data_IF_618876851083
#
_entry.id   IF_618876851083
#
_cell.length_a   1.000
_cell.length_b   1.000
_cell.length_c   1.000
_cell.angle_alpha   90.00
_cell.angle_beta   90.00
_cell.angle_gamma   90.00
#
_symmetry.space_group_name_H-M   'P 1'
#
loop_
_entity.id
_entity.type
_entity.pdbx_description
1 polymer ?
#
# COMPACT_ATOMS: atom_id res chain seq x y z
N UNK A 1 46.29 11.83 -18.78
CA UNK A 1 45.59 10.80 -19.94
C UNK A 1 43.53 12.09 -19.53
N UNK A 2 43.26 12.80 -19.86
CA UNK A 2 42.06 13.52 -19.47
C UNK A 2 41.03 12.93 -19.45
N UNK A 3 40.94 12.97 -17.98
CA UNK A 3 39.56 12.45 -16.97
C UNK A 3 38.45 13.12 -17.81
N UNK A 4 37.87 12.07 -18.52
CA UNK A 4 36.31 12.43 -19.32
C UNK A 4 35.57 12.42 -17.91
N UNK A 5 34.19 13.73 -17.62
CA UNK A 5 33.70 13.97 -16.88
C UNK A 5 32.56 12.92 -17.18
N UNK A 6 32.09 12.62 -16.63
CA UNK A 6 30.36 11.43 -16.94
C UNK A 6 29.22 12.48 -16.99
N UNK A 7 28.91 12.42 -17.94
CA UNK A 7 27.44 12.92 -17.78
C UNK A 7 26.45 12.25 -17.18
N UNK A 8 26.15 13.19 -16.01
CA UNK A 8 25.06 12.96 -14.76
C UNK A 8 23.72 11.72 -15.67
N UNK A 9 23.08 11.98 -16.51
CA UNK A 9 22.51 11.44 -17.34
C UNK A 9 22.39 10.50 -18.10
N UNK A 10 24.01 9.61 -18.39
CA UNK A 10 24.74 8.39 -18.35
C UNK A 10 24.16 7.81 -17.22
N UNK A 11 24.91 8.14 -16.04
CA UNK A 11 24.82 7.74 -14.84
C UNK A 11 23.44 6.95 -14.56
N UNK A 12 22.51 7.88 -14.31
CA UNK A 12 21.20 7.81 -14.34
C UNK A 12 20.77 6.88 -14.76
N UNK A 13 21.04 6.81 -15.99
CA UNK A 13 20.31 6.10 -17.50
C UNK A 13 21.01 4.27 -17.01
N UNK A 14 22.21 4.53 -16.85
CA UNK A 14 22.80 3.34 -16.36
C UNK A 14 22.48 2.70 -14.89
N UNK A 15 22.18 3.55 -14.04
CA UNK A 15 21.55 3.40 -12.52
C UNK A 15 20.11 2.67 -12.93
N UNK A 16 19.24 2.84 -13.54
CA UNK A 16 18.03 2.83 -13.58
C UNK A 16 18.07 1.59 -14.54
N UNK A 17 19.27 1.31 -15.05
CA UNK A 17 19.18 -0.54 -15.92
C UNK A 17 18.59 -0.24 -17.33
N UNK A 18 18.64 1.03 -17.98
CA UNK A 18 18.05 1.51 -18.80
C UNK A 18 19.33 1.31 -20.32
N UNK A 19 20.61 1.24 -19.51
CA UNK A 19 21.48 1.18 -20.18
C UNK A 19 22.62 0.37 -19.61
N UNK A 20 23.27 -0.45 -20.60
CA UNK A 20 24.10 -1.26 -19.65
C UNK A 20 26.11 -0.61 -19.63
N UNK A 21 26.69 -0.60 -17.96
CA UNK A 21 27.46 -0.09 -17.86
C UNK A 21 28.94 -0.64 -18.75
N UNK A 22 28.73 -1.58 -19.02
CA UNK A 22 30.21 -2.06 -20.18
C UNK A 22 30.30 -1.36 -20.94
N UNK A 23 29.20 -1.17 -21.61
CA UNK A 23 29.17 -0.28 -22.84
C UNK A 23 30.36 1.29 -22.79
N UNK A 24 30.12 1.64 -21.51
CA UNK A 24 30.91 2.44 -21.40
C UNK A 24 32.26 2.17 -20.82
N UNK A 25 32.73 1.66 -20.93
CA UNK A 25 34.14 1.27 -20.05
C UNK A 25 35.35 1.78 -20.71
N UNK A 26 34.88 1.51 -22.05
CA UNK A 26 36.79 2.02 -22.88
C UNK A 26 36.26 3.31 -23.14
N UNK A 27 35.18 4.49 -22.74
CA UNK A 27 35.09 5.76 -23.06
C UNK A 27 35.22 6.19 -21.99
N UNK A 28 34.72 6.17 -20.37
CA UNK A 28 35.33 6.67 -19.26
C UNK A 28 35.89 6.14 -18.56
N UNK A 29 36.63 4.80 -18.23
CA UNK A 29 37.28 3.83 -17.78
C UNK A 29 36.02 3.13 -16.86
N UNK A 30 36.58 1.69 -16.83
CA UNK A 30 35.76 0.91 -15.71
C UNK A 30 35.94 1.40 -14.24
N UNK A 31 36.92 1.56 -13.64
CA UNK A 31 37.07 2.58 -12.31
C UNK A 31 36.25 3.61 -12.17
N UNK A 32 36.48 4.13 -13.10
CA UNK A 32 35.40 5.32 -13.01
C UNK A 32 34.23 5.71 -13.37
N UNK A 33 33.72 4.81 -13.40
CA UNK A 33 32.45 5.03 -13.76
C UNK A 33 32.11 4.07 -12.46
N UNK A 34 32.55 2.94 -12.41
CA UNK A 34 31.99 2.20 -11.01
C UNK A 34 32.08 2.86 -9.67
N UNK A 35 33.08 3.88 -9.60
CA UNK A 35 33.06 4.82 -8.84
C UNK A 35 32.19 5.86 -8.92
N UNK A 36 31.98 6.38 -9.78
CA UNK A 36 30.36 7.44 -10.32
C UNK A 36 29.02 6.70 -9.28
N UNK A 37 28.88 5.15 -10.04
CA UNK A 37 27.84 4.45 -9.62
C UNK A 37 27.51 4.41 -8.49
N UNK A 38 28.53 3.99 -7.75
CA UNK A 38 28.74 3.98 -6.33
C UNK A 38 28.64 5.34 -5.17
N UNK A 39 29.26 6.45 -5.47
CA UNK A 39 28.53 7.42 -5.38
C UNK A 39 27.07 8.18 -5.48
N UNK A 40 26.79 7.61 -6.29
CA UNK A 40 25.33 7.82 -6.65
C UNK A 40 24.51 7.11 -6.07
N UNK A 41 24.37 6.17 -6.20
CA UNK A 41 23.93 4.77 -5.03
C UNK A 41 23.79 5.46 -3.43
N UNK A 42 25.01 6.12 -2.89
CA UNK A 42 25.30 6.26 -1.75
C UNK A 42 24.50 7.61 -1.66
N UNK A 43 24.48 8.77 -2.52
CA UNK A 43 23.76 9.50 -2.43
C UNK A 43 22.33 9.86 -2.17
N UNK A 44 21.61 8.80 -3.04
CA UNK A 44 20.04 7.77 -3.10
C UNK A 44 19.95 7.57 -1.70
N UNK A 45 20.86 6.51 -0.71
CA UNK A 45 20.92 5.88 0.45
C UNK A 45 20.62 7.48 1.34
N UNK A 46 21.38 8.76 1.49
CA UNK A 46 21.12 9.86 2.29
C UNK A 46 19.89 10.31 1.92
N UNK A 47 19.66 10.73 0.83
CA UNK A 47 18.46 11.29 0.35
C UNK A 47 17.28 10.42 0.97
N UNK A 48 16.99 9.22 0.65
CA UNK A 48 15.79 8.40 1.74
C UNK A 48 16.17 8.04 2.89
N UNK A 49 17.16 8.44 3.69
CA UNK A 49 17.57 8.74 4.99
C UNK A 49 17.20 9.89 5.25
N UNK A 50 17.19 10.92 4.93
CA UNK A 50 16.75 12.31 5.47
C UNK A 50 15.26 12.81 5.06
N UNK A 51 15.12 11.89 3.77
CA UNK A 51 13.82 12.36 3.66
C UNK A 51 13.20 10.82 2.88
N UNK A 52 12.87 10.47 4.13
CA UNK A 52 11.80 8.86 3.95
C UNK A 52 10.40 9.75 2.96
N UNK A 53 10.41 9.03 1.70
CA UNK A 53 9.02 9.17 0.94
C UNK A 53 7.82 9.09 1.83
N UNK A 54 7.44 8.61 2.72
CA UNK A 54 6.60 9.29 3.75
C UNK A 54 6.52 10.85 4.20
N UNK A 55 7.43 11.55 4.34
CA UNK A 55 7.60 12.92 4.86
C UNK A 55 7.05 13.68 3.62
N UNK A 56 7.54 13.18 2.45
CA UNK A 56 7.17 14.16 1.24
C UNK A 56 5.69 13.78 0.57
N UNK A 57 4.87 12.63 1.07
CA UNK A 57 3.75 12.22 0.96
C UNK A 57 3.07 13.22 1.99
N UNK A 58 3.31 13.37 3.51
CA UNK A 58 2.82 14.39 4.49
C UNK A 58 2.56 15.52 4.07
N UNK A 59 4.01 15.89 3.46
CA UNK A 59 4.09 17.44 3.13
C UNK A 59 2.80 17.37 1.43
N UNK A 60 2.49 17.01 1.34
CA UNK A 60 1.69 17.12 -0.32
C UNK A 60 0.31 17.02 0.41
N UNK A 61 0.13 15.76 1.35
CA UNK A 61 -1.07 16.07 2.15
C UNK A 61 -1.50 16.88 2.70
N UNK A 62 -0.41 17.57 3.93
CA UNK A 62 -0.62 18.74 4.64
C UNK A 62 -0.89 20.03 3.54
N UNK A 63 -0.45 19.89 2.52
CA UNK A 63 -0.77 21.41 1.24
C UNK A 63 -2.26 20.99 0.89
N UNK A 64 -2.47 19.63 0.87
CA UNK A 64 -3.90 19.44 0.10
C UNK A 64 -5.16 19.96 0.73
N UNK A 65 -4.60 19.70 2.22
CA UNK A 65 -5.51 19.42 3.82
C UNK A 65 -5.86 21.15 4.16
N UNK A 66 -4.56 22.07 3.75
CA UNK A 66 -4.19 23.19 4.54
C UNK A 66 -5.39 24.53 3.88
N UNK A 67 -5.31 23.86 1.80
CA UNK A 67 -6.42 24.68 1.39
C UNK A 67 -8.03 24.53 1.34
N UNK A 68 -8.18 23.29 2.52
CA UNK A 68 -9.78 22.93 2.48
C UNK A 68 -10.13 24.16 4.05
N UNK A 69 -8.93 24.54 4.60
CA UNK A 69 -9.69 25.44 6.21
C UNK A 69 -9.32 26.78 6.08
N UNK A 70 -9.86 27.60 5.45
CA UNK A 70 -9.66 29.10 5.39
C UNK A 70 -11.10 29.47 4.62
N UNK A 71 -12.29 30.25 5.35
CA UNK A 71 -13.13 31.24 5.23
C UNK A 71 -12.73 32.56 5.10
N UNK A 72 -13.09 32.91 3.88
CA UNK A 72 -13.86 34.55 4.02
C UNK A 72 -12.90 35.96 4.67
N UNK A 73 -11.89 36.39 3.66
CA UNK A 73 -11.77 37.70 3.58
C UNK A 73 -13.04 38.62 2.88
N UNK A 74 -14.00 39.23 3.29
CA UNK A 74 -15.05 40.02 3.25
C UNK A 74 -14.71 40.73 2.15
N UNK A 75 -15.83 41.21 1.58
CA UNK A 75 -16.28 42.13 0.67
C UNK A 75 -17.78 42.10 1.20
N UNK A 76 -17.87 43.52 1.69
CA UNK A 76 -19.28 44.33 2.13
C UNK A 76 -20.22 44.44 0.97
N UNK A 77 -21.39 43.78 1.19
CA UNK A 77 -22.21 44.19 0.05
C UNK A 77 -23.83 44.04 1.46
N UNK A 78 -24.64 44.85 1.26
CA UNK A 78 -26.09 45.46 2.26
C UNK A 78 -26.85 44.38 1.29
N UNK A 79 -28.15 44.33 2.37
CA UNK A 79 -29.44 44.29 2.60
C UNK A 79 -29.94 42.85 1.24
N UNK A 80 -31.06 42.62 1.51
CA UNK A 80 -32.41 42.80 2.72
C UNK A 80 -33.30 41.50 2.73
N UNK A 81 -34.07 41.36 3.31
CA UNK A 81 -35.13 40.96 3.83
C UNK A 81 -35.72 39.62 3.62
N UNK A 82 -36.63 39.28 4.69
CA UNK A 82 -37.75 37.86 5.09
C UNK A 82 -38.27 36.87 4.15
N UNK A 83 -38.05 35.40 4.95
CA UNK A 83 -39.30 34.92 5.17
C UNK A 83 -39.02 33.57 6.02
N UNK A 84 -40.02 33.52 6.78
CA UNK A 84 -40.11 32.37 7.55
C UNK A 84 -40.31 31.24 6.94
N UNK A 85 -40.28 30.21 7.11
CA UNK A 85 -41.21 28.38 7.51
C UNK A 85 -40.42 27.21 7.46
N UNK A 86 -40.48 26.96 9.03
CA UNK A 86 -40.41 25.66 9.15
C UNK A 86 -40.95 24.90 8.61
N UNK A 87 -40.79 23.31 7.99
CA UNK A 87 -42.03 22.38 8.73
C UNK A 87 -41.50 21.09 8.44
N UNK A 88 -40.80 20.16 8.86
CA UNK A 88 -40.64 18.60 9.25
C UNK A 88 -41.22 17.72 7.84
N UNK A 89 -40.61 16.31 8.55
CA UNK A 89 -40.53 15.13 7.20
C UNK A 89 -42.15 14.57 7.70
N UNK A 90 -42.48 14.36 6.75
CA UNK A 90 -43.55 12.65 7.00
C UNK A 90 -44.57 12.58 5.42
N UNK A 91 -44.17 12.01 4.67
CA UNK A 91 -44.87 10.41 3.64
C UNK A 91 -44.00 9.39 3.07
N UNK A 92 -44.37 8.62 3.90
CA UNK A 92 -44.51 7.81 4.34
C UNK A 92 -45.63 7.23 2.78
N UNK A 93 -45.39 5.79 2.99
CA UNK A 93 -46.44 4.41 1.88
C UNK A 93 -45.80 4.34 0.52
N UNK A 94 -45.40 3.07 0.69
CA UNK A 94 -46.08 1.61 0.29
C UNK A 94 -46.58 1.13 -0.55
N UNK A 95 -46.33 0.13 -1.64
CA UNK A 95 -47.26 -0.76 -2.74
C UNK A 95 -46.31 -1.55 -2.81
N UNK A 96 -47.03 -2.89 -2.39
CA UNK A 96 -46.80 -4.32 -1.93
C UNK A 96 -47.39 -5.03 -3.22
N UNK A 97 -47.16 -6.21 -4.05
CA UNK A 97 -47.87 -7.11 -4.52
C UNK A 97 -47.43 -7.12 -5.81
N UNK A 98 -46.55 -8.31 -6.93
CA UNK A 98 -46.75 -9.83 -6.37
C UNK A 98 -47.45 -9.96 -7.86
N UNK A 99 -47.10 -11.43 -8.49
CA UNK A 99 -47.47 -12.32 -9.18
C UNK A 99 -46.10 -12.59 -10.52
N UNK A 100 -46.06 -14.05 -10.69
CA UNK A 100 -46.09 -15.39 -10.06
C UNK A 100 -45.41 -16.71 -11.05
N UNK A 101 -45.53 -17.09 -10.80
CA UNK A 101 -44.83 -18.38 -11.45
C UNK A 101 -45.03 -19.25 -12.83
N UNK A 102 -44.13 -20.07 -13.60
CA UNK A 102 -44.51 -21.02 -14.21
C UNK A 102 -43.02 -21.57 -15.18
N UNK A 103 -41.61 -22.53 -14.04
CA UNK A 103 -41.69 -23.77 -14.66
C UNK A 103 -41.66 -24.61 -16.11
N UNK A 104 -40.29 -24.78 -16.61
CA UNK A 104 -40.42 -26.10 -17.41
C UNK A 104 -39.27 -26.24 -17.33
N UNK A 105 -39.62 -27.70 -16.81
CA UNK A 105 -38.20 -28.67 -16.77
C UNK A 105 -38.31 -30.07 -17.83
N UNK A 106 -36.85 -30.25 -18.06
CA UNK A 106 -36.47 -31.69 -18.60
C UNK A 106 -34.98 -31.52 -18.84
N UNK A 107 -33.98 -32.19 -18.00
CA UNK A 107 -33.73 -33.83 -17.37
C UNK A 107 -33.47 -34.45 -18.65
N UNK A 108 -31.71 -34.51 -18.54
CA UNK A 108 -31.04 -35.86 -18.48
C UNK A 108 -30.60 -36.46 -19.90
N UNK A 109 -29.42 -36.89 -20.08
CA UNK A 109 -28.61 -37.83 -20.60
C UNK A 109 -28.57 -37.91 -21.91
N UNK A 110 -27.05 -38.08 -22.26
CA UNK A 110 -26.14 -39.05 -22.12
C UNK A 110 -24.96 -38.65 -22.71
N UNK A 111 -23.83 -39.49 -22.51
CA UNK A 111 -21.90 -39.42 -22.85
C UNK A 111 -21.55 -40.16 -24.17
N UNK A 112 -19.99 -39.81 -24.22
CA UNK A 112 -19.40 -40.58 -24.55
C UNK A 112 -18.78 -40.70 -26.35
N UNK A 113 -17.72 -40.30 -26.63
CA UNK A 113 -16.99 -41.10 -27.86
C UNK A 113 -17.17 -40.08 -28.83
N UNK A 114 -15.72 -39.59 -29.29
CA UNK A 114 -15.09 -39.43 -30.49
C UNK A 114 -13.57 -38.42 -30.31
N UNK A 115 -12.64 -38.72 -29.63
CA UNK A 115 -11.55 -39.08 -30.30
C UNK A 115 -10.70 -37.90 -31.55
N UNK A 116 -9.48 -38.15 -30.91
CA UNK A 116 -8.13 -37.78 -31.78
C UNK A 116 -7.91 -36.56 -32.64
N UNK A 117 -6.98 -35.67 -32.02
CA UNK A 117 -6.05 -34.70 -32.14
C UNK A 117 -5.15 -34.51 -31.79
N UNK A 118 -4.13 -35.34 -31.36
CA UNK A 118 -2.32 -35.13 -31.18
C UNK A 118 -1.56 -35.96 -31.87
N UNK A 119 -0.63 -35.75 -32.68
CA UNK A 119 0.53 -35.12 -32.15
C UNK A 119 1.22 -34.25 -32.80
N UNK A 120 2.12 -33.78 -31.93
CA UNK A 120 3.41 -33.10 -32.84
C UNK A 120 4.11 -32.43 -31.43
N UNK A 121 5.65 -33.21 -31.52
CA UNK A 121 6.60 -33.32 -30.10
C UNK A 121 7.20 -31.58 -30.13
N UNK A 122 7.15 -30.96 -29.55
CA UNK A 122 8.19 -30.01 -29.38
C UNK A 122 8.91 -30.11 -27.69
N UNK A 123 10.37 -30.18 -27.95
CA UNK A 123 11.31 -30.98 -27.14
C UNK A 123 11.53 -29.80 -25.53
N UNK A 124 11.97 -29.95 -24.79
CA UNK A 124 11.81 -29.63 -23.63
C UNK A 124 13.11 -29.14 -23.23
N UNK A 125 13.41 -27.84 -24.23
CA UNK A 125 14.87 -26.84 -23.66
C UNK A 125 14.56 -25.40 -23.93
N UNK A 126 13.78 -24.76 -22.78
CA UNK A 126 14.77 -23.38 -22.18
C UNK A 126 14.52 -22.98 -20.84
N UNK A 127 14.70 -24.20 -20.39
CA UNK A 127 14.36 -23.86 -18.40
C UNK A 127 15.46 -22.40 -18.57
N UNK A 128 15.38 -21.12 -18.74
CA UNK A 128 16.26 -20.25 -18.67
C UNK A 128 15.94 -19.65 -16.98
N UNK A 129 16.16 -20.96 -15.94
CA UNK A 129 16.87 -21.04 -14.17
C UNK A 129 17.78 -19.41 -14.67
N UNK A 130 16.93 -18.02 -14.34
CA UNK A 130 17.84 -16.82 -13.96
C UNK A 130 18.31 -17.36 -12.18
N UNK A 131 19.50 -17.44 -12.49
CA UNK A 131 20.76 -18.11 -11.66
C UNK A 131 20.30 -16.98 -10.32
N UNK A 132 20.11 -16.76 -9.27
CA UNK A 132 20.29 -15.87 -8.35
C UNK A 132 19.03 -14.76 -7.86
N UNK A 133 18.05 -15.33 -7.20
CA UNK A 133 17.26 -14.15 -6.22
C UNK A 133 17.88 -13.09 -5.81
N UNK A 134 18.73 -12.01 -6.58
CA UNK A 134 18.47 -10.47 -6.02
C UNK A 134 17.39 -9.97 -6.46
N UNK A 135 16.23 -10.15 -5.71
CA UNK A 135 15.36 -8.98 -6.13
C UNK A 135 16.12 -7.68 -6.05
N UNK A 136 15.71 -6.73 -7.47
CA UNK A 136 16.53 -5.62 -7.01
C UNK A 136 15.89 -4.45 -6.16
N UNK A 137 17.00 -4.30 -5.29
CA UNK A 137 17.12 -3.65 -3.72
C UNK A 137 16.19 -2.03 -4.46
N UNK A 138 15.65 -2.28 -4.86
CA UNK A 138 14.64 -0.51 -5.34
C UNK A 138 13.91 -0.17 -5.36
N UNK A 139 12.89 -1.46 -4.73
CA UNK A 139 11.13 -1.47 -4.76
C UNK A 139 11.06 -1.00 -3.17
N UNK A 140 10.60 0.34 -2.93
CA UNK A 140 10.35 0.82 -1.14
C UNK A 140 9.66 0.02 -0.60
N UNK A 141 9.61 -0.19 0.67
CA UNK A 141 8.52 -0.68 1.76
C UNK A 141 7.45 -0.20 1.43
N UNK A 142 6.28 -0.58 1.23
CA UNK A 142 4.78 -0.09 0.91
C UNK A 142 4.17 -1.24 1.49
N UNK A 143 2.62 -0.75 1.98
CA UNK A 143 1.07 -1.17 2.41
C UNK A 143 0.20 -0.49 1.42
N UNK A 144 -0.71 -1.83 1.02
CA UNK A 144 -1.79 -1.15 -0.09
C UNK A 144 -2.82 -1.93 0.82
N UNK A 145 -4.23 -1.36 0.43
CA UNK A 145 -5.19 -2.28 0.60
C UNK A 145 -6.44 -1.71 -0.45
N UNK A 146 -7.19 -3.12 -0.85
CA UNK A 146 -8.07 -3.05 -1.72
C UNK A 146 -9.12 -3.62 -1.25
N UNK A 147 -10.29 -2.86 -1.56
CA UNK A 147 -11.43 -3.06 -0.63
C UNK A 147 -12.38 -3.86 -2.13
N UNK A 148 -13.42 -5.26 -1.40
CA UNK A 148 -14.40 -5.82 -1.86
C UNK A 148 -15.40 -5.34 -2.87
N UNK A 149 -15.82 -5.00 -3.79
CA UNK A 149 -17.34 -4.51 -3.95
C UNK A 149 -17.82 -5.76 -5.08
N UNK A 150 -18.63 -6.10 -4.42
CA UNK A 150 -19.35 -7.55 -5.46
C UNK A 150 -18.50 -8.64 -5.49
N UNK A 151 -17.76 -8.31 -6.73
CA UNK A 151 -17.08 -9.14 -7.56
C UNK A 151 -16.10 -8.73 -8.03
N UNK A 152 -15.66 -7.04 -7.52
CA UNK A 152 -14.49 -6.15 -7.96
C UNK A 152 -13.84 -6.04 -6.93
N UNK A 153 -12.53 -5.89 -6.85
CA UNK A 153 -11.61 -5.69 -6.21
C UNK A 153 -10.67 -3.97 -6.59
N UNK A 154 -11.44 -2.99 -5.63
CA UNK A 154 -10.69 -1.89 -5.85
C UNK A 154 -9.47 -1.24 -5.09
N UNK A 155 -8.54 -0.94 -5.75
CA UNK A 155 -7.51 -0.44 -5.06
C UNK A 155 -8.27 0.78 -4.10
N UNK A 156 -7.65 1.02 -3.26
CA UNK A 156 -7.49 1.91 -2.21
C UNK A 156 -6.44 2.74 -2.23
N UNK A 157 -7.11 4.56 -2.37
CA UNK A 157 -5.77 5.38 -1.43
C UNK A 157 -5.74 5.69 0.02
N UNK A 158 -4.31 6.44 0.12
CA UNK A 158 -4.36 6.31 1.73
C UNK A 158 -4.90 7.78 1.52
N UNK A 159 -6.35 7.28 2.55
CA UNK A 159 -7.41 8.50 3.56
C UNK A 159 -8.85 8.08 2.23
N UNK A 160 -8.73 7.10 1.74
CA UNK A 160 -10.04 6.83 1.28
C UNK A 160 -10.92 6.45 2.43
N UNK A 161 -12.45 7.10 2.00
CA UNK A 161 -13.41 6.58 3.23
C UNK A 161 -13.71 5.28 2.94
N UNK A 162 -13.81 4.54 3.98
CA UNK A 162 -14.26 3.04 4.21
C UNK A 162 -15.39 3.01 5.23
N UNK A 163 -16.42 2.07 5.59
CA UNK A 163 -17.17 1.89 6.27
C UNK A 163 -17.69 0.69 6.94
N UNK A 164 -18.01 0.52 7.88
CA UNK A 164 -18.48 -0.81 8.46
C UNK A 164 -18.78 -1.72 7.57
N UNK A 165 -18.74 -3.31 7.71
CA UNK A 165 -18.13 -4.17 6.90
C UNK A 165 -18.00 -4.30 5.89
N UNK A 166 -17.34 -3.39 4.94
CA UNK A 166 -15.87 -3.24 4.48
C UNK A 166 -15.04 -4.20 4.30
N UNK A 167 -14.97 -5.30 2.89
CA UNK A 167 -13.70 -6.52 3.33
C UNK A 167 -12.73 -5.75 2.33
N UNK A 168 -11.77 -5.51 3.11
CA UNK A 168 -10.09 -5.21 2.91
C UNK A 168 -9.12 -6.23 2.82
N UNK A 169 -8.41 -6.55 1.89
CA UNK A 169 -7.65 -7.16 1.65
C UNK A 169 -6.04 -6.49 1.62
N UNK A 170 -5.05 -6.65 2.65
CA UNK A 170 -3.96 -6.36 2.52
C UNK A 170 -2.88 -6.94 1.95
N UNK A 171 -1.99 -6.09 1.26
CA UNK A 171 -0.74 -6.54 0.38
C UNK A 171 0.37 -5.60 1.56
N UNK A 172 1.58 -6.19 1.18
CA UNK A 172 2.66 -5.44 1.78
C UNK A 172 4.33 -5.44 0.53
N UNK A 173 4.69 -4.61 0.38
CA UNK A 173 6.22 -4.70 0.28
C UNK A 173 7.25 -4.42 0.92
N UNK A 174 8.11 -6.04 1.38
CA UNK A 174 9.34 -5.41 2.83
C UNK A 174 10.02 -4.29 2.17
N UNK A 175 10.44 -4.04 0.61
CA UNK A 175 11.16 -3.53 0.58
C UNK A 175 12.79 -4.28 0.96
N UNK A 176 13.47 -3.18 1.00
CA UNK A 176 15.05 -3.98 2.07
C UNK A 176 15.27 -4.59 3.11
N UNK A 177 13.59 -4.53 3.94
CA UNK A 177 13.68 -5.25 5.31
C UNK A 177 13.23 -6.80 4.91
N UNK A 178 13.35 -7.22 6.10
CA UNK A 178 13.79 -8.93 6.00
C UNK A 178 12.45 -9.72 7.17
N UNK A 179 11.93 -8.60 8.10
CA UNK A 179 11.64 -8.98 9.27
C UNK A 179 10.49 -7.85 9.62
N UNK A 180 8.98 -8.12 9.55
CA UNK A 180 8.38 -7.31 9.77
C UNK A 180 6.66 -8.01 10.72
N UNK A 181 6.44 -6.76 10.97
CA UNK A 181 4.82 -6.99 11.57
C UNK A 181 3.77 -5.65 11.26
N UNK A 182 2.23 -6.62 10.98
CA UNK A 182 1.70 -5.37 10.21
C UNK A 182 0.54 -5.97 11.19
N UNK A 183 0.13 -4.99 11.89
CA UNK A 183 -1.09 -4.49 12.31
C UNK A 183 -2.32 -3.71 12.15
N UNK A 184 -3.20 -2.75 12.66
CA UNK A 184 -4.27 -1.52 12.59
C UNK A 184 -4.27 -1.12 14.32
N UNK A 185 -4.82 0.74 14.10
CA UNK A 185 -5.41 0.85 15.27
C UNK A 185 -6.56 1.64 14.84
N UNK A 186 -7.72 1.08 15.41
CA UNK A 186 -8.51 2.06 15.01
C UNK A 186 -8.76 3.01 16.11
N UNK A 187 -10.10 4.06 15.63
CA UNK A 187 -10.25 5.30 16.43
C UNK A 187 -10.64 5.21 18.04
N UNK A 188 -11.12 4.28 18.24
CA UNK A 188 -10.75 3.65 19.95
C UNK A 188 -9.75 3.48 20.36
N UNK A 189 -8.81 3.19 19.48
CA UNK A 189 -7.33 2.93 19.82
C UNK A 189 -7.50 1.07 20.22
N UNK A 190 -8.28 0.47 19.84
CA UNK A 190 -7.90 -1.01 19.80
C UNK A 190 -6.58 -1.08 18.44
N UNK A 191 -6.39 -2.58 19.14
CA UNK A 191 -4.84 -3.08 18.22
C UNK A 191 -5.19 -4.19 17.69
N UNK A 192 -5.40 -4.26 16.46
CA UNK A 192 -5.86 -5.08 15.75
C UNK A 192 -4.25 -5.86 15.08
N UNK A 193 -3.63 -7.29 14.94
CA UNK A 193 -2.84 -7.84 14.44
C UNK A 193 -3.27 -8.54 13.45
N UNK A 194 -2.68 -8.07 12.00
CA UNK A 194 -2.43 -8.82 11.09
C UNK A 194 -1.62 -9.85 10.73
N UNK A 195 -0.53 -9.67 10.77
CA UNK A 195 0.80 -10.20 10.90
C UNK A 195 1.73 -10.28 11.95
N UNK A 196 2.26 -11.04 12.24
CA UNK A 196 2.38 -12.93 11.96
C UNK A 196 1.10 -13.34 12.41
N UNK A 197 0.29 -14.06 12.12
CA UNK A 197 -0.82 -14.63 12.65
C UNK A 197 -0.67 -15.15 14.23
N UNK A 198 0.44 -15.18 14.78
CA UNK A 198 0.15 -15.48 16.48
C UNK A 198 1.92 -14.64 16.85
N UNK A 199 1.54 -13.81 17.94
CA UNK A 199 3.06 -13.36 18.58
C UNK A 199 2.56 -11.98 18.21
N UNK A 200 3.67 -11.15 18.45
CA UNK A 200 4.25 -10.05 18.83
C UNK A 200 5.45 -9.75 18.13
N UNK A 201 6.49 -10.80 17.96
CA UNK A 201 7.32 -11.28 17.21
C UNK A 201 7.43 -10.94 15.98
N UNK A 202 8.30 -10.14 15.06
CA UNK A 202 8.51 -9.91 13.80
C UNK A 202 8.70 -11.32 13.26
N UNK A 203 8.28 -11.55 11.97
CA UNK A 203 9.04 -12.72 11.40
C UNK A 203 9.32 -12.17 9.80
N UNK A 204 10.12 -13.16 9.51
CA UNK A 204 10.59 -12.97 7.97
C UNK A 204 9.91 -12.92 6.93
N UNK A 205 9.34 -12.00 6.42
CA UNK A 205 8.87 -11.61 5.55
C UNK A 205 9.63 -12.05 3.80
N UNK A 206 8.03 -12.25 3.52
CA UNK A 206 8.52 -13.15 2.04
C UNK A 206 8.88 -12.15 0.90
N UNK A 207 9.87 -12.01 0.06
CA UNK A 207 10.49 -11.32 -0.61
C UNK A 207 9.62 -11.85 -2.25
N UNK A 208 9.26 -10.46 -2.92
CA UNK A 208 8.92 -10.76 -4.61
C UNK A 208 8.82 -9.69 -5.03
N UNK A 209 9.20 -9.42 -6.68
CA UNK A 209 8.99 -8.50 -7.63
C UNK A 209 7.94 -8.23 -7.59
N UNK A 210 6.87 -8.49 -6.71
CA UNK A 210 5.37 -7.82 -6.60
C UNK A 210 4.44 -7.52 -5.11
N UNK A 211 3.77 -7.08 -5.00
CA UNK A 211 2.90 -7.10 -3.95
C UNK A 211 2.60 -8.35 -3.20
N UNK A 212 2.81 -8.66 -1.79
CA UNK A 212 2.34 -10.29 -1.54
C UNK A 212 1.29 -9.72 -0.37
N UNK A 213 -0.03 -10.42 -0.69
CA UNK A 213 -0.86 -10.36 -0.07
C UNK A 213 -0.81 -11.51 0.88
N UNK A 214 -1.42 -11.02 2.37
CA UNK A 214 -1.96 -11.48 3.86
C UNK A 214 -2.94 -12.76 3.12
N UNK A 215 -2.94 -14.35 4.03
CA UNK A 215 -3.41 -15.39 3.64
C UNK A 215 -5.01 -14.60 3.99
N UNK A 216 -5.35 -13.67 4.50
CA UNK A 216 -6.69 -13.43 4.83
C UNK A 216 -7.19 -12.04 4.43
N UNK A 217 -8.41 -11.73 4.25
CA UNK A 217 -9.25 -10.42 4.14
C UNK A 217 -9.94 -10.53 5.33
N UNK A 218 -9.69 -8.71 5.77
CA UNK A 218 -10.71 -8.54 7.26
C UNK A 218 -11.60 -7.37 6.84
N UNK A 219 -12.60 -7.91 7.91
CA UNK A 219 -14.05 -6.95 7.81
C UNK A 219 -13.73 -5.36 8.50
N UNK A 220 -14.10 -4.48 8.46
CA UNK A 220 -13.90 -3.73 8.98
C UNK A 220 -15.15 -3.34 9.92
N UNK A 221 -14.94 -3.30 11.29
CA UNK A 221 -15.66 -2.96 12.41
C UNK A 221 -16.40 -1.33 12.06
N UNK A 222 -17.10 -1.02 13.34
CA UNK A 222 -18.18 -0.01 13.65
C UNK A 222 -17.12 1.00 14.50
N UNK A 223 -15.60 0.88 14.29
CA UNK A 223 -15.16 1.83 15.15
C UNK A 223 -15.52 3.05 14.94
N UNK A 224 -15.13 4.62 15.70
CA UNK A 224 -15.55 6.15 14.86
C UNK A 224 -13.91 6.40 13.63
N UNK A 225 -14.11 7.48 13.31
CA UNK A 225 -13.04 8.50 12.85
C UNK A 225 -12.02 7.29 12.15
N UNK A 226 -11.54 6.67 12.36
CA UNK A 226 -10.12 6.08 11.09
C UNK A 226 -10.27 4.54 11.65
N UNK A 227 -9.22 3.85 10.82
CA UNK A 227 -8.45 2.76 10.56
C UNK A 227 -7.21 3.13 10.35
N UNK A 228 -6.25 2.54 11.03
CA UNK A 228 -4.85 3.15 10.68
C UNK A 228 -4.33 1.25 10.46
N UNK A 229 -3.77 1.21 9.06
CA UNK A 229 -3.10 -0.06 8.97
C UNK A 229 -1.49 0.81 8.70
N UNK A 230 -0.92 -0.45 9.62
CA UNK A 230 0.49 -0.02 9.67
C UNK A 230 1.77 -1.33 9.57
N UNK A 231 2.67 -1.32 8.84
CA UNK A 231 3.49 -2.12 8.43
C UNK A 231 5.02 -1.74 9.02
N UNK A 232 5.27 -2.66 10.00
CA UNK A 232 6.75 -2.02 10.84
C UNK A 232 7.85 -3.03 10.22
N UNK A 233 8.62 -2.88 10.05
CA UNK A 233 9.72 -3.49 9.16
C UNK A 233 11.21 -3.33 9.67
N UNK A 234 11.90 -4.09 9.88
CA UNK A 234 13.57 -4.24 10.07
C UNK A 234 14.15 -5.16 9.56
N UNK A 235 15.52 -5.05 9.02
CA UNK A 235 16.33 -5.95 8.54
C UNK A 235 16.78 -7.15 9.47
N UNK A 236 16.58 -6.80 10.99
CA UNK A 236 16.18 -7.57 11.83
C UNK A 236 15.28 -8.10 12.66
N UNK A 237 15.42 -8.95 13.05
CA UNK A 237 13.95 -9.97 13.82
C UNK A 237 13.99 -8.29 15.14
N UNK A 238 12.84 -8.13 15.73
CA UNK A 238 12.61 -7.50 16.57
C UNK A 238 10.85 -7.90 17.01
N UNK A 239 10.68 -6.98 18.68
CA UNK A 239 9.69 -7.58 18.91
C UNK A 239 8.12 -6.74 19.66
N UNK A 240 7.37 -6.39 19.54
CA UNK A 240 6.33 -5.36 19.77
C UNK A 240 5.15 -6.03 20.73
N UNK A 241 5.75 -7.03 21.35
CA UNK A 241 5.19 -7.33 23.00
C UNK A 241 4.92 -6.43 23.47
N UNK A 242 3.84 -5.74 24.56
CA UNK A 242 3.74 -4.81 24.82
C UNK A 242 2.65 -3.63 24.21
N UNK A 243 2.36 -4.19 22.82
CA UNK A 243 2.49 -2.52 21.94
C UNK A 243 0.82 -2.01 22.42
N UNK A 244 -0.22 -2.62 22.78
CA UNK A 244 -1.49 -2.79 23.42
C UNK A 244 -1.51 -1.62 23.96
N UNK A 245 -0.80 -2.18 25.19
CA UNK A 245 -0.63 -1.48 26.60
C UNK A 245 -0.43 0.40 26.36
N UNK A 246 1.12 -0.15 25.33
CA UNK A 246 1.38 1.39 24.82
C UNK A 246 0.85 2.03 24.22
N UNK A 247 -0.11 1.76 22.98
CA UNK A 247 -1.20 2.44 22.45
C UNK A 247 -2.18 2.62 23.15
N UNK A 248 -2.72 1.97 24.20
CA UNK A 248 -3.88 2.17 25.55
C UNK A 248 -3.37 3.55 26.49
N UNK A 249 -2.20 3.35 26.96
CA UNK A 249 -1.23 4.56 27.35
C UNK A 249 -1.58 5.87 26.76
N UNK A 250 -1.82 6.04 25.66
CA UNK A 250 -1.23 6.92 24.72
C UNK A 250 -2.31 7.89 24.62
N UNK A 251 -2.63 8.98 24.10
CA UNK A 251 -4.07 9.78 23.25
C UNK A 251 -3.49 9.28 22.07
N UNK A 252 -4.77 8.36 21.63
CA UNK A 252 -4.34 7.75 20.04
C UNK A 252 -4.93 8.59 19.16
N UNK A 253 -4.31 9.34 18.48
CA UNK A 253 -4.74 10.40 17.66
C UNK A 253 -3.99 10.18 16.07
N UNK A 254 -4.19 10.71 14.68
CA UNK A 254 -3.52 10.84 13.48
C UNK A 254 -2.40 10.65 13.55
N UNK A 255 -1.70 11.85 14.62
CA UNK A 255 -0.93 12.10 14.13
C UNK A 255 0.17 11.53 15.50
N UNK A 256 -0.16 10.64 16.23
CA UNK A 256 0.46 9.96 17.23
C UNK A 256 1.12 9.05 16.27
N UNK A 257 0.18 7.95 15.86
CA UNK A 257 0.09 6.96 14.66
C UNK A 257 1.38 7.35 13.88
N UNK A 258 1.20 8.75 13.05
CA UNK A 258 2.02 8.91 12.27
C UNK A 258 3.58 8.95 12.52
N UNK A 259 3.78 9.98 13.72
CA UNK A 259 5.24 10.13 14.39
C UNK A 259 5.99 8.87 15.01
N UNK A 260 4.55 7.73 15.41
CA UNK A 260 5.36 6.25 15.69
C UNK A 260 6.35 6.36 16.52
N UNK A 261 6.91 6.95 17.80
CA UNK A 261 7.20 7.21 18.67
C UNK A 261 7.28 5.72 19.39
N UNK A 262 5.96 5.55 19.58
CA UNK A 262 5.97 3.76 20.21
C UNK A 262 6.74 2.38 19.85
N UNK A 263 7.33 3.48 18.62
CA UNK A 263 8.13 1.40 17.44
C UNK A 263 9.33 1.59 18.17
N UNK A 264 9.79 0.09 17.72
CA UNK A 264 11.29 0.34 18.40
C UNK A 264 12.10 0.86 17.74
N UNK A 265 13.50 1.61 17.80
CA UNK A 265 14.44 1.69 17.08
C UNK A 265 14.83 1.17 16.09
N UNK A 266 14.82 1.82 14.88
CA UNK A 266 15.55 1.18 13.98
C UNK A 266 14.66 0.11 13.06
N UNK A 267 13.59 0.44 13.49
CA UNK A 267 12.82 -0.21 12.47
C UNK A 267 11.73 0.54 11.48
N UNK A 268 11.40 0.55 10.46
CA UNK A 268 10.53 1.86 9.50
C UNK A 268 9.02 1.09 9.63
N UNK A 269 8.85 2.23 9.25
CA UNK A 269 7.11 2.39 9.34
C UNK A 269 6.41 3.22 7.70
N UNK A 270 5.39 2.09 7.65
CA UNK A 270 4.73 2.37 6.62
C UNK A 270 2.99 2.35 6.83
N UNK A 271 2.08 3.58 6.95
CA UNK A 271 1.07 3.95 7.50
C UNK A 271 -0.11 4.41 6.14
N UNK A 272 -1.18 3.58 6.45
CA UNK A 272 -2.18 3.40 5.73
C UNK A 272 -3.84 3.79 6.23
N UNK A 273 -3.82 4.99 6.03
CA UNK A 273 -5.13 5.45 7.00
C UNK A 273 -6.52 5.19 6.05
N UNK A 274 -7.53 4.82 6.45
CA UNK A 274 -8.80 5.01 6.32
C UNK A 274 -9.20 5.82 6.90
N UNK A 275 -10.73 6.48 6.38
CA UNK A 275 -11.56 7.15 7.19
C UNK A 275 -13.00 6.41 7.39
N UNK A 276 -13.00 6.82 8.49
CA UNK A 276 -14.94 6.05 8.84
C UNK A 276 -15.87 6.83 8.67
#
# INVERSE_FOLDING_TARGET
>A
MKTMNIPDRILEEIHLGERNAEDYYDIYGKEQLENALKQLDQSDEEILSRYFADDMRNAVLKKQFSVTGGTSGGASGEENDSSEKKSSPHALRLRIMACAAAVLAAVIAAPVVLQRARPASASPENSNRLKGNKIPSKTPQSLRLYRKDGNSVNALENGASAKAGDVIQITYNPGRNDYGVIFSIDGNGNVTRHFPESGWTAVKMKHSGSEIPLDFSYELDDAPDFECFILVASKKAFSLEGIDEEIAASSVDVDFIQVGNYLPSGTDRTAFLLRK
#
